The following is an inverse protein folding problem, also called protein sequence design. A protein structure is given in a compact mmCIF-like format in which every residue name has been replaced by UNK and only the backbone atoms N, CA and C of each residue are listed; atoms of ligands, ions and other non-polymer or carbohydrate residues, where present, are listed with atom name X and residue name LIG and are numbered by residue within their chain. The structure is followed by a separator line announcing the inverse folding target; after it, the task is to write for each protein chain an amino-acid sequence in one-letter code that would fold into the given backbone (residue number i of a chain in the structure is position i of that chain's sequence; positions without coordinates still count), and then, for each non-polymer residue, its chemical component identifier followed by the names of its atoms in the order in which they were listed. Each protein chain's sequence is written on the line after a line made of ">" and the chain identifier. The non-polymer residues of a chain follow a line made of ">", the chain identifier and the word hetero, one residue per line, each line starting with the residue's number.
data_IF_399885450607
#
_entry.id   IF_399885450607
#
_cell.length_a   1.000
_cell.length_b   1.000
_cell.length_c   1.000
_cell.angle_alpha   90.00
_cell.angle_beta   90.00
_cell.angle_gamma   90.00
#
_symmetry.space_group_name_H-M   'P 1'
#
loop_
_entity.id
_entity.type
_entity.pdbx_description
1 polymer ?
#
# COMPACT_ATOMS: atom_id res chain seq x y z
N UNK A 1 -3.18 -0.11 28.32
CA UNK A 1 -2.70 -1.44 27.11
C UNK A 1 -2.18 -2.62 27.53
N UNK A 2 -2.42 -4.36 27.51
CA UNK A 2 -2.24 -5.27 27.83
C UNK A 2 -0.86 -5.40 27.07
N UNK A 3 -0.86 -5.48 26.50
CA UNK A 3 0.85 -6.08 25.78
C UNK A 3 1.86 -4.90 26.58
N UNK A 4 1.65 -3.93 26.73
CA UNK A 4 2.93 -3.18 27.68
C UNK A 4 2.77 -3.47 29.41
N UNK A 5 1.61 -3.93 29.78
CA UNK A 5 1.28 -4.47 31.02
C UNK A 5 1.97 -5.65 31.34
N UNK A 6 0.92 -6.78 30.66
CA UNK A 6 1.05 -8.01 30.78
C UNK A 6 1.94 -8.88 29.63
N UNK A 7 2.48 -8.59 28.91
CA UNK A 7 3.00 -8.88 27.93
C UNK A 7 2.16 -9.73 26.79
N UNK A 8 0.92 -9.50 26.89
CA UNK A 8 -0.06 -10.48 26.25
C UNK A 8 0.23 -10.30 24.32
N UNK A 9 0.49 -11.26 23.90
CA UNK A 9 0.11 -11.41 22.30
C UNK A 9 -1.41 -11.03 22.03
N UNK A 10 -1.44 -9.83 20.87
CA UNK A 10 -2.58 -9.33 20.57
C UNK A 10 -2.64 -9.40 19.05
N UNK A 11 -4.28 -10.28 18.93
CA UNK A 11 -4.64 -10.02 17.51
C UNK A 11 -5.60 -9.17 17.26
N UNK A 12 -5.66 -8.26 15.81
CA UNK A 12 -7.28 -7.71 15.64
C UNK A 12 -8.29 -8.65 14.88
N UNK A 13 -9.54 -8.20 14.70
CA UNK A 13 -10.38 -8.75 13.77
C UNK A 13 -10.95 -7.74 13.56
N UNK A 14 -10.65 -6.85 12.18
CA UNK A 14 -11.13 -6.04 11.11
C UNK A 14 -12.16 -6.45 9.62
N UNK A 15 -13.01 -6.67 9.98
CA UNK A 15 -13.90 -7.36 9.13
C UNK A 15 -14.10 -6.64 7.50
N UNK A 16 -13.93 -5.05 7.80
CA UNK A 16 -13.53 -4.12 6.62
C UNK A 16 -12.45 -4.80 6.03
N UNK A 17 -11.71 -5.49 6.31
CA UNK A 17 -10.47 -5.45 6.00
C UNK A 17 -10.43 -6.25 4.56
N UNK A 18 -11.50 -7.45 4.51
CA UNK A 18 -11.62 -7.94 3.38
C UNK A 18 -12.25 -7.19 2.26
N UNK A 19 -13.40 -6.31 2.04
CA UNK A 19 -13.79 -5.47 1.30
C UNK A 19 -12.60 -4.65 0.62
N UNK A 20 -12.02 -4.41 1.51
CA UNK A 20 -10.61 -3.79 1.11
C UNK A 20 -9.45 -3.54 0.12
N UNK A 21 -9.32 -5.35 0.98
CA UNK A 21 -8.34 -6.30 0.34
C UNK A 21 -8.82 -6.59 -1.30
N UNK A 22 -10.17 -6.89 -1.37
CA UNK A 22 -10.95 -6.75 -2.97
C UNK A 22 -11.14 -5.49 -3.72
N UNK A 23 -10.84 -4.42 -3.16
CA UNK A 23 -10.76 -3.29 -4.12
C UNK A 23 -9.63 -3.13 -4.38
N UNK A 24 -8.40 -3.14 -3.04
CA UNK A 24 -7.25 -2.68 -3.52
C UNK A 24 -6.60 -3.90 -4.85
N UNK A 25 -7.08 -5.09 -4.59
CA UNK A 25 -6.60 -5.94 -5.83
C UNK A 25 -7.45 -5.96 -6.72
N UNK A 26 -8.12 -5.41 -7.66
CA UNK A 26 -9.11 -4.61 -8.20
C UNK A 26 -7.69 -4.12 -9.40
N UNK A 27 -8.04 -5.06 -11.05
CA UNK A 27 -6.95 -4.28 -11.84
C UNK A 27 -7.38 -2.60 -12.02
N UNK A 28 -8.90 -2.62 -12.05
CA UNK A 28 -8.72 -0.73 -12.15
C UNK A 28 -8.35 -0.22 -10.83
N UNK A 29 -7.99 -0.40 -9.64
CA UNK A 29 -7.18 -0.13 -8.68
C UNK A 29 -5.92 0.03 -9.01
N UNK A 30 -5.64 -1.16 -8.68
CA UNK A 30 -3.67 -1.42 -9.29
C UNK A 30 -2.95 -0.46 -10.74
N UNK A 31 -4.05 -0.70 -11.41
CA UNK A 31 -3.37 0.66 -12.68
C UNK A 31 -3.41 2.10 -12.62
N UNK A 32 -4.69 2.25 -11.82
CA UNK A 32 -4.52 3.35 -11.32
C UNK A 32 -3.37 4.52 -10.07
N UNK A 33 -3.35 3.29 -9.90
CA UNK A 33 -1.63 3.30 -8.55
C UNK A 33 -1.14 3.30 -9.34
N UNK A 34 -0.55 2.43 -9.84
CA UNK A 34 0.96 2.39 -10.45
C UNK A 34 0.99 3.95 -11.59
N UNK A 35 -0.07 4.29 -12.30
CA UNK A 35 -0.51 5.66 -13.04
C UNK A 35 -0.23 5.90 -12.12
N UNK A 36 -0.12 6.61 -11.10
CA UNK A 36 -0.15 7.90 -10.43
C UNK A 36 1.53 7.85 -9.81
N UNK A 37 2.09 6.79 -9.17
CA UNK A 37 3.44 6.85 -9.09
C UNK A 37 4.11 6.76 -10.14
N UNK A 38 3.84 6.51 -11.36
CA UNK A 38 4.67 7.22 -12.93
C UNK A 38 4.00 8.35 -13.23
N UNK A 39 3.17 9.01 -12.99
CA UNK A 39 2.91 10.88 -13.07
C UNK A 39 3.90 11.63 -11.75
N UNK A 40 4.03 10.80 -10.84
CA UNK A 40 4.76 11.42 -9.83
C UNK A 40 6.30 11.74 -10.29
N UNK A 41 6.36 10.82 -10.59
CA UNK A 41 8.28 10.63 -11.33
C UNK A 41 8.27 11.07 -12.38
N UNK A 42 7.70 11.34 -13.38
CA UNK A 42 7.61 12.21 -15.06
C UNK A 42 7.59 13.59 -13.99
N UNK A 43 6.76 14.12 -13.13
CA UNK A 43 6.81 15.60 -12.60
C UNK A 43 8.08 15.51 -11.91
N UNK A 44 8.54 14.70 -11.10
CA UNK A 44 9.81 14.77 -10.28
C UNK A 44 10.68 15.02 -11.36
N UNK A 45 11.21 14.56 -12.17
CA UNK A 45 12.05 14.73 -13.17
C UNK A 45 11.78 16.09 -14.28
N UNK A 46 10.76 16.14 -14.06
CA UNK A 46 10.95 17.59 -15.65
C UNK A 46 10.60 18.61 -14.46
N UNK A 47 10.79 18.67 -13.59
CA UNK A 47 10.07 19.94 -12.55
C UNK A 47 11.18 20.88 -12.64
N UNK A 48 12.25 20.55 -12.66
CA UNK A 48 13.75 21.27 -13.07
C UNK A 48 14.01 22.50 -14.46
N UNK A 49 12.67 21.93 -15.31
CA UNK A 49 12.67 22.59 -16.26
C UNK A 49 12.44 23.81 -16.59
N UNK A 50 12.97 25.13 -17.38
CA UNK A 50 12.12 26.18 -16.92
C UNK A 50 11.70 26.82 -18.11
N UNK A 51 11.45 25.72 -18.78
CA UNK A 51 10.68 26.03 -20.01
C UNK A 51 8.93 26.55 -19.78
N UNK A 52 8.61 27.30 -21.03
CA UNK A 52 6.93 28.07 -20.77
C UNK A 52 6.07 26.79 -21.35
N UNK A 53 6.68 25.41 -22.31
CA UNK A 53 5.84 24.37 -22.64
C UNK A 53 6.20 23.48 -21.37
N UNK A 54 6.84 23.37 -20.52
CA UNK A 54 7.17 22.23 -19.85
C UNK A 54 6.44 22.66 -18.46
N UNK A 55 6.68 23.89 -18.35
CA UNK A 55 5.22 24.22 -17.15
C UNK A 55 4.05 24.14 -17.60
N UNK A 56 3.94 24.15 -18.46
CA UNK A 56 2.57 23.84 -18.69
C UNK A 56 1.94 22.45 -19.00
N UNK A 57 2.93 21.49 -19.25
CA UNK A 57 2.85 20.25 -19.17
C UNK A 57 2.70 20.04 -17.86
N UNK A 58 3.35 19.90 -17.20
CA UNK A 58 3.42 19.98 -15.45
C UNK A 58 2.31 20.13 -14.94
N UNK A 59 1.78 20.98 -15.25
CA UNK A 59 0.05 21.62 -14.96
C UNK A 59 -0.73 20.77 -15.31
N UNK A 60 -0.76 20.20 -16.52
CA UNK A 60 -1.24 19.21 -17.19
C UNK A 60 -1.04 17.93 -16.50
N UNK A 61 -0.20 17.20 -15.84
CA UNK A 61 -0.24 16.25 -15.05
C UNK A 61 -0.31 16.39 -13.54
N UNK A 62 -0.29 17.28 -13.09
CA UNK A 62 -0.98 17.84 -11.87
C UNK A 62 -2.24 17.63 -11.71
N UNK A 63 -2.79 18.40 -12.66
CA UNK A 63 -4.49 18.33 -12.68
C UNK A 63 -4.93 16.49 -13.25
N UNK A 64 -4.49 15.85 -13.83
CA UNK A 64 -4.78 14.71 -13.94
C UNK A 64 -4.39 13.39 -12.99
N UNK A 65 -3.33 13.69 -11.76
CA UNK A 65 -2.90 12.93 -10.64
C UNK A 65 -4.10 13.27 -9.14
N UNK A 66 -4.47 14.45 -9.76
CA UNK A 66 -5.39 15.19 -8.70
C UNK A 66 -7.18 14.46 -9.13
N UNK A 67 -7.16 14.17 -9.94
CA UNK A 67 -8.42 13.40 -10.75
C UNK A 67 -8.18 12.11 -10.24
N UNK A 68 -6.86 11.19 -10.76
CA UNK A 68 -6.76 10.05 -10.25
C UNK A 68 -6.72 9.45 -8.38
N UNK A 69 -6.33 10.81 -8.43
CA UNK A 69 -6.30 10.62 -6.45
C UNK A 69 -7.90 10.70 -6.06
N UNK A 70 -8.68 11.61 -6.65
CA UNK A 70 -10.35 11.80 -6.33
C UNK A 70 -11.06 10.51 -6.56
N UNK A 71 -10.36 9.77 -8.04
CA UNK A 71 -11.05 8.41 -8.59
C UNK A 71 -10.36 7.56 -7.45
N UNK A 72 -9.26 7.06 -7.20
CA UNK A 72 -9.03 6.24 -6.65
C UNK A 72 -9.58 6.12 -5.09
N UNK A 73 -9.84 7.44 -4.54
CA UNK A 73 -10.49 7.69 -3.22
C UNK A 73 -11.75 7.49 -2.94
N UNK A 74 -12.72 7.66 -4.52
CA UNK A 74 -14.12 7.21 -4.38
C UNK A 74 -14.06 5.96 -4.71
N UNK A 75 -13.34 5.12 -4.70
CA UNK A 75 -13.59 3.14 -4.74
C UNK A 75 -14.36 3.20 -3.69
N UNK A 76 -13.51 3.79 -2.36
CA UNK A 76 -13.84 3.46 -1.26
C UNK A 76 -15.19 3.74 -0.38
N UNK A 77 -15.12 3.76 0.73
CA UNK A 77 -16.06 4.57 1.42
C UNK A 77 -16.42 5.95 1.21
N UNK A 78 -17.66 7.03 0.49
CA UNK A 78 -17.98 7.69 -0.05
C UNK A 78 -17.42 8.75 1.05
N UNK A 79 -17.99 8.61 2.01
CA UNK A 79 -17.83 9.78 3.84
C UNK A 79 -16.45 9.95 3.84
N UNK A 80 -15.72 8.66 4.14
CA UNK A 80 -14.27 8.65 4.99
C UNK A 80 -13.55 7.92 4.62
N UNK A 81 -13.42 7.58 3.00
CA UNK A 81 -12.08 6.77 2.05
C UNK A 81 -12.07 5.58 3.19
N UNK A 82 -10.33 5.12 2.41
CA UNK A 82 -10.47 3.64 3.14
C UNK A 82 -10.14 3.90 4.65
N UNK A 83 -10.00 2.75 5.47
CA UNK A 83 -9.97 2.45 6.90
C UNK A 83 -8.49 2.77 6.97
N UNK A 84 -7.12 2.31 6.37
CA UNK A 84 -6.43 2.31 6.55
C UNK A 84 -5.29 3.18 5.75
N UNK A 85 -5.30 3.69 4.74
CA UNK A 85 -4.81 5.13 3.78
C UNK A 85 -5.64 5.87 3.55
N UNK A 86 -5.07 6.98 3.69
CA UNK A 86 -5.35 8.77 2.44
C UNK A 86 -4.40 9.02 1.67
N UNK A 87 -4.20 8.69 0.49
CA UNK A 87 -3.48 8.61 -0.77
C UNK A 87 -1.86 7.63 -0.36
N UNK A 88 -0.94 8.43 0.07
CA UNK A 88 0.32 8.22 0.15
C UNK A 88 0.62 7.65 2.13
N UNK A 89 -0.43 8.41 2.87
CA UNK A 89 -0.38 8.11 4.06
C UNK A 89 -1.04 7.29 5.07
N UNK A 90 -0.59 6.72 5.87
CA UNK A 90 -1.47 5.46 6.32
C UNK A 90 -2.21 6.42 7.52
N UNK A 91 -3.88 5.87 8.20
CA UNK A 91 -4.80 6.94 8.54
C UNK A 91 -4.33 6.29 10.28
N UNK A 92 -4.90 7.24 10.86
CA UNK A 92 -4.51 7.23 12.45
C UNK A 92 -5.02 5.91 13.11
N UNK A 93 -5.71 5.18 12.09
CA UNK A 93 -6.88 4.00 12.66
C UNK A 93 -5.28 2.71 12.00
N UNK A 94 -4.81 3.01 10.99
CA UNK A 94 -3.95 2.09 11.26
C UNK A 94 -2.84 2.01 11.83
N UNK A 95 -2.50 3.05 11.94
CA UNK A 95 -0.72 3.76 13.09
C UNK A 95 -1.22 2.92 14.48
N UNK A 96 -2.52 3.11 14.82
CA UNK A 96 -2.75 2.52 16.25
C UNK A 96 -2.83 0.99 15.92
N UNK A 97 -3.20 0.30 14.99
CA UNK A 97 -3.62 -0.99 14.68
C UNK A 97 -2.56 -1.33 14.64
N UNK A 98 -1.05 -0.87 13.67
CA UNK A 98 0.08 -1.51 13.64
C UNK A 98 0.96 -1.56 14.52
N UNK A 99 0.51 -0.95 15.86
CA UNK A 99 1.30 -0.52 17.21
C UNK A 99 1.13 -1.45 18.08
N UNK A 100 -0.35 -1.82 17.78
CA UNK A 100 -0.93 -2.30 19.27
C UNK A 100 -1.78 -3.88 18.93
N UNK A 101 -1.85 -4.61 18.10
CA UNK A 101 -1.93 -5.52 17.46
C UNK A 101 -0.57 -6.40 16.88
N UNK A 102 -0.25 -7.48 17.16
CA UNK A 102 0.80 -8.28 16.58
C UNK A 102 0.29 -8.54 15.11
N UNK A 103 -0.57 -9.39 15.02
CA UNK A 103 -1.33 -9.42 13.66
C UNK A 103 -2.96 -8.78 13.76
N UNK A 104 -3.40 -9.07 12.44
CA UNK A 104 -5.02 -8.44 12.35
C UNK A 104 -5.29 -8.90 11.28
N UNK A 105 -6.66 -9.34 11.08
CA UNK A 105 -7.54 -10.53 10.38
C UNK A 105 -8.56 -9.62 9.42
N UNK A 106 -9.38 -9.97 8.74
CA UNK A 106 -10.75 -10.34 8.74
C UNK A 106 -11.58 -10.96 9.46
N UNK A 107 -10.81 -12.03 9.84
CA UNK A 107 -11.83 -13.05 10.51
C UNK A 107 -10.94 -13.66 11.23
N UNK A 108 -11.08 -14.38 12.50
CA UNK A 108 -10.30 -15.39 13.32
C UNK A 108 -10.59 -16.64 12.38
N UNK A 109 -11.25 -17.01 12.14
CA UNK A 109 -10.86 -18.30 10.68
C UNK A 109 -10.05 -18.31 9.60
N UNK A 110 -9.48 -16.78 9.50
CA UNK A 110 -8.22 -16.94 8.83
C UNK A 110 -6.90 -17.70 9.69
N UNK A 111 -7.05 -18.20 10.72
CA UNK A 111 -5.85 -18.71 11.56
C UNK A 111 -6.31 -20.20 11.40
N UNK A 112 -7.12 -20.60 10.73
CA UNK A 112 -7.57 -22.21 10.59
C UNK A 112 -7.02 -22.66 9.53
N UNK A 113 -6.22 -21.71 8.62
CA UNK A 113 -5.54 -21.77 7.50
C UNK A 113 -3.96 -22.34 8.21
N UNK A 114 -3.51 -22.28 9.20
CA UNK A 114 -2.06 -22.57 9.37
C UNK A 114 -2.09 -23.24 10.70
N UNK A 115 -0.70 -24.41 10.59
CA UNK A 115 -1.10 -25.33 11.50
C UNK A 115 -0.68 -24.52 13.41
N UNK A 116 -0.83 -25.39 13.88
CA UNK A 116 -0.61 -24.74 15.81
C UNK A 116 0.58 -24.23 15.65
N UNK A 117 2.15 -24.80 15.01
CA UNK A 117 3.08 -25.07 14.90
C UNK A 117 3.67 -23.56 14.44
N UNK A 118 2.99 -22.74 13.63
CA UNK A 118 3.18 -22.06 12.41
C UNK A 118 3.79 -20.25 12.75
N UNK A 119 4.87 -20.05 12.70
CA UNK A 119 5.49 -18.95 13.29
C UNK A 119 5.42 -17.60 12.30
N UNK A 120 4.67 -16.79 12.53
CA UNK A 120 4.62 -15.24 11.54
C UNK A 120 5.87 -14.34 11.99
N UNK A 121 6.33 -14.31 10.75
CA UNK A 121 7.76 -13.52 11.03
C UNK A 121 7.20 -11.99 10.29
N UNK A 122 7.43 -10.85 11.18
CA UNK A 122 7.05 -9.69 10.17
C UNK A 122 7.66 -9.07 9.28
N UNK A 123 7.52 -8.83 8.06
CA UNK A 123 8.36 -8.22 7.19
C UNK A 123 9.38 -7.26 7.81
N UNK A 124 10.71 -6.73 6.89
CA UNK A 124 11.53 -6.11 7.25
C UNK A 124 10.92 -4.75 6.24
N UNK A 125 10.93 -3.94 6.94
CA UNK A 125 10.41 -1.95 6.55
C UNK A 125 11.40 -1.49 6.23
N UNK A 126 11.24 -0.85 5.18
CA UNK A 126 12.92 -0.10 4.78
C UNK A 126 12.85 1.26 5.26
N UNK A 127 14.14 1.91 6.01
CA UNK A 127 13.95 3.36 6.49
C UNK A 127 14.10 3.99 5.04
N UNK A 128 14.15 5.32 4.76
CA UNK A 128 13.73 5.95 3.75
C UNK A 128 15.08 6.42 3.18
N UNK A 129 16.61 6.21 4.24
CA UNK A 129 17.29 6.52 3.45
C UNK A 129 19.08 4.74 3.33
N UNK A 130 17.81 3.50 3.63
CA UNK A 130 18.04 2.18 3.62
C UNK A 130 18.13 2.27 1.99
N UNK A 131 19.33 1.50 1.15
CA UNK A 131 18.86 0.83 0.02
C UNK A 131 17.95 0.00 -0.64
N UNK A 132 17.37 0.61 -1.27
CA UNK A 132 16.40 -0.36 -2.12
C UNK A 132 17.14 -1.39 -2.28
N UNK A 133 16.54 -2.60 -1.97
CA UNK A 133 17.20 -4.08 -2.27
C UNK A 133 17.01 -4.31 -3.85
N UNK A 134 15.22 -3.71 -4.67
CA UNK A 134 14.94 -4.13 -5.51
C UNK A 134 15.59 -2.84 -6.91
N UNK A 135 15.88 -2.25 -6.65
CA UNK A 135 16.29 -1.47 -7.35
C UNK A 135 17.36 -1.52 -8.84
N UNK A 136 17.93 -2.63 -8.36
CA UNK A 136 19.10 -3.72 -9.15
C UNK A 136 18.36 -4.69 -10.51
N UNK A 137 17.10 -4.67 -10.75
CA UNK A 137 16.41 -5.71 -11.37
C UNK A 137 15.96 -5.18 -12.84
N UNK A 138 16.31 -3.78 -12.98
CA UNK A 138 16.22 -3.31 -14.59
C UNK A 138 17.32 -3.34 -15.53
N UNK A 139 18.67 -3.45 -15.16
CA UNK A 139 19.39 -4.00 -15.81
C UNK A 139 20.27 -5.35 -15.57
N UNK A 140 19.81 -5.91 -16.46
CA UNK A 140 19.77 -7.55 -17.09
C UNK A 140 18.80 -8.16 -17.72
N UNK A 141 18.73 -8.04 -19.13
CA UNK A 141 17.55 -8.46 -19.86
C UNK A 141 17.97 -10.33 -19.25
N UNK A 142 17.07 -11.09 -20.03
CA UNK A 142 17.21 -12.65 -19.82
C UNK A 142 16.02 -13.48 -18.95
N UNK A 143 15.12 -13.58 -19.96
CA UNK A 143 14.19 -14.66 -19.43
C UNK A 143 13.08 -14.77 -18.02
N UNK A 144 12.12 -15.53 -18.52
CA UNK A 144 10.90 -15.20 -17.74
C UNK A 144 10.73 -16.38 -16.70
N UNK A 145 10.03 -16.44 -15.49
CA UNK A 145 8.88 -17.12 -15.21
C UNK A 145 7.94 -16.18 -14.35
N UNK A 146 7.04 -15.79 -14.69
CA UNK A 146 5.71 -15.58 -14.23
C UNK A 146 5.45 -16.36 -12.83
N UNK A 147 5.84 -15.65 -11.81
CA UNK A 147 5.37 -15.91 -10.21
C UNK A 147 4.65 -15.32 -9.93
N UNK A 148 3.26 -15.70 -10.40
CA UNK A 148 2.10 -15.26 -9.49
C UNK A 148 1.76 -15.60 -8.20
N UNK A 149 1.24 -14.63 -7.47
CA UNK A 149 0.81 -15.36 -6.01
C UNK A 149 1.14 -15.14 -4.80
N UNK A 150 1.82 -13.81 -4.93
CA UNK A 150 1.65 -13.57 -3.25
C UNK A 150 0.63 -12.33 -2.64
N UNK A 151 -0.32 -12.45 -3.41
CA UNK A 151 -1.56 -11.73 -2.99
C UNK A 151 -2.70 -12.46 -1.93
N UNK A 152 -2.05 -12.60 -0.67
CA UNK A 152 -3.26 -12.45 0.40
C UNK A 152 -2.40 -12.62 1.79
N UNK A 153 -1.34 -11.59 1.71
CA UNK A 153 -0.97 -11.89 3.33
C UNK A 153 -1.03 -10.32 4.36
N UNK A 154 -1.95 -9.83 4.37
CA UNK A 154 -1.74 -8.67 5.45
C UNK A 154 -1.70 -9.07 6.62
N UNK A 155 -0.90 -8.39 7.03
CA UNK A 155 0.22 -9.05 8.58
C UNK A 155 -1.09 -9.85 9.40
#
# INVERSE_FOLDING_TARGET
>A
DPSLRYGWRTGAIIPELETEIDKQNSEVYKSSVRWLVSLQHLIDDMQHQNEAESKELIQSWLQERDELRSFTKSLFNPQFGSLFRTYHNPTYFFRRLARFADVYMSSLTNLLRYSSSYTFYPHRILLPHEPSLYSQSVQSGGNGVDRGGLESRVK
#
